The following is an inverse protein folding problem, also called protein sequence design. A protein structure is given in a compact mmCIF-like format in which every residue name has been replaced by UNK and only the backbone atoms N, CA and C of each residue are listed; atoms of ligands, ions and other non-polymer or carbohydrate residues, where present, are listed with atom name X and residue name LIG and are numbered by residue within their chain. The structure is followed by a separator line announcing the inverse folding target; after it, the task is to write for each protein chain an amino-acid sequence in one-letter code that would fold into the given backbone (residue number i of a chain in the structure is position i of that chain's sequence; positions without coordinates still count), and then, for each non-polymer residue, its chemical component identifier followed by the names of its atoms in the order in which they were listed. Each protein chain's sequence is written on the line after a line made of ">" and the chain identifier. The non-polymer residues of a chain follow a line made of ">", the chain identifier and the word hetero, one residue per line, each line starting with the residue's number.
data_IF_816653114637
#
_entry.id   IF_816653114637
#
_cell.length_a   1.000
_cell.length_b   1.000
_cell.length_c   1.000
_cell.angle_alpha   90.00
_cell.angle_beta   90.00
_cell.angle_gamma   90.00
#
_symmetry.space_group_name_H-M   'P 1'
#
loop_
_entity.id
_entity.type
_entity.pdbx_description
1 polymer ?
#
# COMPACT_ATOMS: atom_id res chain seq x y z
N UNK A 1 -31.29 -7.00 -16.81
CA UNK A 1 -30.59 -6.36 -15.58
C UNK A 1 -29.37 -6.78 -15.61
N UNK A 2 -28.14 -6.07 -15.11
CA UNK A 2 -27.02 -6.49 -15.12
C UNK A 2 -27.00 -6.35 -13.67
N UNK A 3 -26.84 -7.42 -13.18
CA UNK A 3 -26.46 -8.02 -11.63
C UNK A 3 -25.12 -8.58 -11.05
N UNK A 4 -24.09 -8.05 -11.94
CA UNK A 4 -23.13 -7.90 -11.96
C UNK A 4 -22.06 -6.81 -12.20
N UNK A 5 -21.02 -6.51 -11.87
CA UNK A 5 -19.72 -5.48 -12.04
C UNK A 5 -18.63 -5.90 -12.09
N UNK A 6 -17.25 -5.99 -12.94
CA UNK A 6 -16.46 -6.23 -12.76
C UNK A 6 -15.50 -4.78 -13.16
N UNK A 7 -14.52 -4.37 -12.43
CA UNK A 7 -13.45 -3.37 -12.49
C UNK A 7 -12.15 -4.28 -12.84
N UNK A 8 -11.24 -3.25 -13.06
CA UNK A 8 -9.93 -3.28 -13.22
C UNK A 8 -10.00 -2.03 -12.56
N UNK A 9 -8.31 -1.62 -12.20
CA UNK A 9 -7.80 -0.79 -11.50
C UNK A 9 -6.11 -0.44 -11.66
N UNK A 10 -5.77 0.48 -12.20
CA UNK A 10 -4.30 0.70 -12.49
C UNK A 10 -4.13 2.23 -11.56
N UNK A 11 -2.78 2.10 -10.88
CA UNK A 11 -2.48 3.25 -10.01
C UNK A 11 -1.12 3.15 -9.58
N UNK A 12 -0.73 4.33 -9.79
CA UNK A 12 0.77 4.75 -9.06
C UNK A 12 1.17 5.77 -8.31
N UNK A 13 1.29 5.71 -7.12
CA UNK A 13 1.53 6.89 -6.49
C UNK A 13 3.53 7.06 -5.89
N UNK A 14 3.66 7.65 -5.10
CA UNK A 14 5.28 7.83 -4.95
C UNK A 14 5.19 8.62 -2.98
N UNK A 15 6.06 8.16 -2.36
CA UNK A 15 6.43 8.87 -1.55
C UNK A 15 8.26 9.55 -1.68
N UNK A 16 8.25 10.86 -1.40
CA UNK A 16 9.32 11.15 -1.45
C UNK A 16 9.68 11.31 -0.07
N UNK A 17 11.24 11.01 -0.06
CA UNK A 17 11.85 11.14 1.14
C UNK A 17 11.86 12.47 2.00
N UNK A 18 11.52 12.23 2.98
CA UNK A 18 11.35 13.35 4.55
C UNK A 18 12.59 13.73 4.75
N UNK A 19 12.33 14.94 5.42
CA UNK A 19 13.72 15.79 5.87
C UNK A 19 14.35 14.81 7.44
N UNK A 20 14.21 14.24 7.71
CA UNK A 20 14.55 13.48 8.90
C UNK A 20 15.71 12.40 7.72
N UNK A 21 15.06 11.82 6.98
CA UNK A 21 15.46 10.82 5.97
C UNK A 21 16.81 11.38 5.13
N UNK A 22 16.63 12.70 5.20
CA UNK A 22 17.34 13.36 3.99
C UNK A 22 18.75 14.51 4.73
N UNK A 23 18.39 15.40 5.66
CA UNK A 23 19.39 15.92 6.85
C UNK A 23 19.77 16.07 7.98
N UNK A 24 19.28 14.40 8.20
CA UNK A 24 19.91 14.45 9.66
C UNK A 24 21.78 14.23 9.87
N UNK A 25 21.98 15.31 10.63
CA UNK A 25 23.44 15.37 10.35
C UNK A 25 24.35 15.19 12.07
N UNK A 26 23.44 15.65 12.89
CA UNK A 26 23.50 16.21 14.31
C UNK A 26 23.33 14.51 15.13
N UNK A 27 22.82 13.47 14.23
CA UNK A 27 23.07 11.81 15.43
C UNK A 27 23.99 11.27 14.82
N UNK A 28 25.00 10.90 15.51
CA UNK A 28 26.67 10.06 15.02
C UNK A 28 25.78 8.80 14.58
N UNK A 29 24.95 8.37 15.30
CA UNK A 29 24.22 6.47 15.26
C UNK A 29 23.36 6.89 14.22
N UNK A 30 22.84 8.20 13.60
CA UNK A 30 22.22 8.05 12.10
C UNK A 30 22.18 9.01 11.41
N UNK A 31 22.69 8.83 9.84
CA UNK A 31 23.23 9.84 9.18
C UNK A 31 21.97 9.97 8.16
N UNK A 32 21.82 10.95 7.69
CA UNK A 32 20.60 11.61 6.61
C UNK A 32 21.45 11.28 5.25
N UNK A 33 20.52 11.15 4.20
CA UNK A 33 21.35 10.75 2.60
C UNK A 33 20.12 11.94 1.61
N UNK A 34 21.00 12.70 1.29
CA UNK A 34 20.46 13.97 -0.13
C UNK A 34 20.17 13.18 -1.19
N UNK A 35 20.75 11.87 -1.69
CA UNK A 35 20.93 10.86 -2.66
C UNK A 35 19.87 10.24 -2.59
N UNK A 36 18.63 10.36 -1.76
CA UNK A 36 17.47 9.43 -1.69
C UNK A 36 16.67 9.64 -2.94
N UNK A 37 16.41 8.83 -3.49
CA UNK A 37 15.54 8.71 -4.68
C UNK A 37 13.77 8.42 -3.77
N UNK A 38 12.32 9.35 -4.39
CA UNK A 38 11.75 8.33 -3.60
C UNK A 38 10.88 6.95 -3.87
N UNK A 39 10.34 6.84 -3.13
CA UNK A 39 9.44 5.31 -3.01
C UNK A 39 8.73 5.27 -4.03
N UNK A 40 8.41 4.15 -4.74
CA UNK A 40 7.37 4.36 -5.42
C UNK A 40 6.24 2.85 -5.14
N UNK A 41 5.02 2.98 -5.33
CA UNK A 41 3.81 2.25 -5.75
C UNK A 41 3.12 2.16 -6.87
N UNK A 42 3.03 0.40 -7.51
CA UNK A 42 2.21 0.35 -8.44
C UNK A 42 1.03 -0.72 -8.20
N UNK A 43 0.06 0.11 -8.30
CA UNK A 43 -1.57 -0.83 -7.59
C UNK A 43 -1.87 -1.40 -8.59
N UNK A 44 -2.43 -2.69 -8.79
CA UNK A 44 -3.12 -3.32 -9.43
C UNK A 44 -4.19 -4.28 -9.02
N UNK A 45 -5.76 -3.67 -9.03
CA UNK A 45 -7.00 -4.35 -8.81
C UNK A 45 -7.91 -4.78 -9.60
N UNK A 46 -8.64 -6.11 -8.89
CA UNK A 46 -9.45 -6.25 -10.08
C UNK A 46 -10.55 -7.20 -9.08
N UNK A 47 -11.49 -6.75 -8.94
CA UNK A 47 -13.28 -6.14 -8.25
C UNK A 47 -13.84 -7.07 -9.12
N UNK A 48 -15.00 -7.68 -8.57
CA UNK A 48 -16.31 -7.96 -9.11
C UNK A 48 -16.96 -8.59 -7.80
N UNK A 49 -18.48 -7.49 -8.29
CA UNK A 49 -19.16 -7.27 -7.51
C UNK A 49 -20.39 -7.98 -7.84
N UNK A 50 -21.13 -8.68 -7.48
CA UNK A 50 -22.84 -9.41 -7.55
C UNK A 50 -23.64 -9.43 -6.81
N UNK A 51 -25.12 -9.06 -7.30
CA UNK A 51 -26.37 -8.24 -6.96
C UNK A 51 -26.92 -10.12 -6.64
N UNK A 52 -27.28 -10.91 -5.76
CA UNK A 52 -27.64 -11.88 -5.65
C UNK A 52 -29.11 -11.75 -6.30
N UNK A 53 -29.99 -11.10 -5.05
CA UNK A 53 -31.05 -10.32 -5.24
C UNK A 53 -31.68 -8.94 -4.40
N UNK A 54 -32.50 -8.29 -4.58
CA UNK A 54 -32.62 -7.25 -4.17
C UNK A 54 -32.24 -6.52 -2.49
N UNK A 55 -31.84 -8.14 -2.22
CA UNK A 55 -31.57 -8.19 -0.83
C UNK A 55 -29.59 -7.84 -0.27
N UNK A 56 -29.51 -8.55 -1.69
CA UNK A 56 -28.06 -9.13 -0.84
C UNK A 56 -27.10 -8.72 -2.23
N UNK A 57 -25.70 -8.06 -1.76
CA UNK A 57 -24.80 -8.39 -3.00
C UNK A 57 -23.69 -8.19 -2.27
N UNK A 58 -22.74 -8.91 -3.25
CA UNK A 58 -21.22 -9.51 -2.59
C UNK A 58 -20.49 -8.41 -3.35
N UNK A 59 -19.38 -8.44 -2.90
CA UNK A 59 -17.68 -8.34 -3.72
C UNK A 59 -16.74 -9.02 -3.34
N UNK A 60 -15.94 -9.47 -4.15
CA UNK A 60 -14.54 -10.01 -3.89
C UNK A 60 -13.19 -9.23 -4.82
N UNK A 61 -12.60 -8.57 -4.11
CA UNK A 61 -11.65 -7.85 -4.88
C UNK A 61 -9.68 -8.43 -4.80
N UNK A 62 -9.17 -8.71 -5.62
CA UNK A 62 -7.47 -8.88 -5.44
C UNK A 62 -6.68 -7.47 -5.87
N UNK A 63 -5.64 -7.52 -5.05
CA UNK A 63 -5.07 -6.25 -5.35
C UNK A 63 -3.88 -6.75 -5.41
N UNK A 64 -3.00 -6.23 -5.76
CA UNK A 64 -1.52 -6.85 -5.95
C UNK A 64 -1.00 -5.34 -5.91
N UNK A 65 0.17 -5.20 -4.87
CA UNK A 65 0.85 -3.94 -4.84
C UNK A 65 2.51 -4.29 -5.19
N UNK A 66 3.18 -3.48 -5.80
CA UNK A 66 4.95 -3.36 -6.17
C UNK A 66 5.24 -2.09 -6.05
N UNK A 67 6.45 -2.18 -4.98
CA UNK A 67 6.42 -1.40 -4.22
C UNK A 67 7.99 -1.44 -4.13
N UNK A 68 8.53 0.25 -4.73
CA UNK A 68 10.24 -0.12 -5.53
C UNK A 68 10.99 0.73 -4.49
N UNK A 69 12.18 0.84 -4.35
CA UNK A 69 12.90 1.63 -3.89
C UNK A 69 12.80 2.34 -2.59
N UNK A 70 12.70 1.18 -1.54
CA UNK A 70 12.30 1.47 -0.28
C UNK A 70 13.68 1.92 0.86
N UNK A 71 13.04 3.36 1.47
CA UNK A 71 14.12 3.91 2.11
C UNK A 71 14.04 3.31 3.88
N UNK A 72 15.14 2.88 3.71
CA UNK A 72 15.77 2.04 5.20
C UNK A 72 16.82 2.44 5.46
N UNK A 73 16.78 2.84 6.74
CA UNK A 73 18.00 2.67 8.21
C UNK A 73 18.84 1.51 7.89
N UNK A 74 20.05 1.87 7.60
CA UNK A 74 21.28 0.51 7.47
C UNK A 74 22.47 1.02 7.98
N UNK A 75 23.32 0.00 8.60
CA UNK A 75 24.43 -0.16 9.19
C UNK A 75 25.50 -0.14 8.22
N UNK A 76 25.85 1.30 8.05
CA UNK A 76 27.44 1.16 7.30
C UNK A 76 28.55 0.56 8.06
N UNK A 77 29.31 -0.34 6.90
CA UNK A 77 30.19 -0.99 7.63
C UNK A 77 31.45 -0.25 8.06
N UNK A 78 31.49 0.71 8.47
CA UNK A 78 32.68 1.46 9.63
C UNK A 78 32.50 1.09 11.02
N UNK A 79 33.74 1.16 11.91
CA UNK A 79 33.93 0.80 13.00
C UNK A 79 33.12 1.29 14.03
N UNK A 80 32.73 2.41 13.89
CA UNK A 80 31.32 2.63 14.78
C UNK A 80 30.02 2.14 14.90
N UNK A 81 29.50 1.58 13.70
CA UNK A 81 28.35 0.69 13.08
C UNK A 81 27.07 1.93 13.26
N UNK A 82 27.68 2.88 12.47
CA UNK A 82 26.54 4.16 12.30
C UNK A 82 25.52 4.06 11.38
N UNK A 83 24.07 4.00 11.60
CA UNK A 83 23.31 4.10 10.36
C UNK A 83 23.00 5.19 9.49
N UNK A 84 22.53 4.85 8.49
CA UNK A 84 22.32 5.51 7.45
C UNK A 84 21.15 5.22 6.54
N UNK A 85 20.42 6.29 6.02
CA UNK A 85 19.17 5.83 4.96
C UNK A 85 19.71 5.88 3.53
N UNK A 86 19.47 4.65 2.95
CA UNK A 86 19.64 4.22 1.67
C UNK A 86 18.18 3.38 1.16
N UNK A 87 17.44 3.75 -0.24
CA UNK A 87 16.95 3.57 -0.86
C UNK A 87 17.20 1.75 -1.15
N UNK A 88 16.70 0.80 -0.26
CA UNK A 88 17.46 -0.47 -0.01
C UNK A 88 16.08 -1.34 0.07
N UNK A 89 16.07 -2.04 -1.28
CA UNK A 89 14.69 -3.21 -1.19
C UNK A 89 13.58 -2.81 -1.97
N UNK A 90 13.01 -4.09 -2.38
CA UNK A 90 11.62 -4.24 -2.94
C UNK A 90 10.29 -4.93 -2.00
N UNK A 91 9.46 -4.40 -2.20
CA UNK A 91 8.33 -4.99 -1.40
C UNK A 91 6.98 -5.26 -2.22
N UNK A 92 6.41 -6.09 -2.01
CA UNK A 92 5.43 -6.98 -2.60
C UNK A 92 4.25 -6.97 -1.81
N UNK A 93 3.13 -6.82 -1.68
CA UNK A 93 2.02 -6.97 -0.94
C UNK A 93 0.57 -7.44 -1.47
N UNK A 94 -0.16 -8.37 -1.78
CA UNK A 94 -0.98 -8.95 -2.23
C UNK A 94 -2.23 -9.38 -1.11
N UNK A 95 -3.39 -9.39 -1.83
CA UNK A 95 -4.09 -9.78 -0.70
C UNK A 95 -5.47 -9.86 -1.58
N UNK A 96 -6.45 -10.72 -0.92
CA UNK A 96 -8.12 -10.42 -1.31
C UNK A 96 -8.90 -10.17 0.09
N UNK A 97 -9.86 -9.28 -0.69
CA UNK A 97 -11.29 -8.67 0.58
C UNK A 97 -12.43 -9.13 -0.14
N UNK A 98 -13.75 -9.33 0.77
CA UNK A 98 -14.15 -9.88 0.55
C UNK A 98 -15.80 -9.01 1.39
N UNK A 99 -16.72 -8.26 0.59
CA UNK A 99 -17.54 -7.43 1.36
C UNK A 99 -19.19 -8.40 1.31
N UNK A 100 -20.53 -8.27 1.96
CA UNK A 100 -21.31 -8.56 2.13
C UNK A 100 -22.37 -7.70 2.37
N UNK A 101 -23.19 -7.19 1.53
CA UNK A 101 -24.43 -6.04 2.03
C UNK A 101 -25.86 -7.06 1.98
N UNK A 102 -26.17 -6.88 3.42
CA UNK A 102 -27.55 -7.49 3.49
C UNK A 102 -28.89 -6.73 3.93
N UNK A 103 -29.83 -6.32 3.31
CA UNK A 103 -30.70 -5.48 3.52
C UNK A 103 -32.05 -6.10 4.15
N UNK A 104 -32.01 -6.13 5.39
CA UNK A 104 -32.85 -6.64 6.20
C UNK A 104 -34.25 -6.80 6.17
N UNK A 105 -34.66 -4.91 6.12
CA UNK A 105 -35.85 -4.71 6.02
C UNK A 105 -35.49 -2.81 5.81
N UNK A 106 -36.22 -1.66 5.74
CA UNK A 106 -36.19 -0.33 5.55
C UNK A 106 -35.69 0.40 6.78
N UNK A 107 -34.31 0.30 7.07
CA UNK A 107 -33.57 1.14 7.24
C UNK A 107 -31.95 0.57 8.65
N UNK A 108 -31.53 -0.54 7.94
CA UNK A 108 -30.55 -0.91 8.82
C UNK A 108 -29.70 -1.99 8.59
N UNK A 109 -28.29 -1.15 8.09
CA UNK A 109 -26.97 -1.94 7.26
C UNK A 109 -26.40 -2.86 8.40
N UNK A 110 -25.51 -4.09 8.04
CA UNK A 110 -24.41 -4.46 8.99
C UNK A 110 -23.37 -4.73 7.90
N UNK A 111 -22.39 -4.17 8.38
CA UNK A 111 -20.78 -3.87 7.27
C UNK A 111 -20.28 -5.14 8.15
N UNK A 112 -20.00 -6.36 7.37
CA UNK A 112 -18.69 -7.11 7.62
C UNK A 112 -17.88 -7.25 6.66
#
# INVERSE_FOLDING_TARGET
>A
MKNASLKLLYGEAFRAPDFTEMFTINQPALIGNEDLDPETIKTYEIGLNYQFNKYVTSGINYFYNDIEDLISARVLPTAQGATHFENFGDAHVQGIEMETKVDITKGRFLLV
#
